data_IF_408111642037
#
_entry.id   IF_408111642037
#
_cell.length_a   1.000
_cell.length_b   1.000
_cell.length_c   1.000
_cell.angle_alpha   90.00
_cell.angle_beta   90.00
_cell.angle_gamma   90.00
#
_symmetry.space_group_name_H-M   'P 1'
#
loop_
_entity.id
_entity.type
_entity.pdbx_description
1 polymer ?
#
# COMPACT_ATOMS: atom_id res chain seq x y z
N UNK A 1 30.07 -12.81 1.47
CA UNK A 1 29.27 -11.42 1.74
C UNK A 1 29.24 -10.78 0.66
N UNK A 2 28.34 -10.66 -0.24
CA UNK A 2 28.28 -9.65 -1.20
C UNK A 2 27.46 -8.43 -1.14
N UNK A 3 28.20 -7.95 -0.60
CA UNK A 3 27.56 -6.32 -0.03
C UNK A 3 27.86 -5.18 -1.23
N UNK A 4 26.86 -5.50 -2.13
CA UNK A 4 26.57 -5.04 -3.49
C UNK A 4 25.64 -3.76 -3.33
N UNK A 5 26.20 -2.60 -2.76
CA UNK A 5 25.91 -1.25 -3.10
C UNK A 5 26.13 -0.66 -4.56
N UNK A 6 24.97 -0.59 -5.71
CA UNK A 6 25.30 -0.55 -6.73
C UNK A 6 24.15 0.94 -6.80
N UNK A 7 25.20 1.68 -7.87
CA UNK A 7 24.44 3.12 -8.71
C UNK A 7 24.92 2.87 -10.18
N UNK A 8 24.02 3.27 -10.49
CA UNK A 8 23.88 3.36 -12.14
C UNK A 8 22.73 3.40 -12.86
N UNK A 9 22.82 3.10 -14.21
CA UNK A 9 21.40 3.30 -14.61
C UNK A 9 21.66 1.98 -15.38
N UNK A 10 20.52 0.96 -15.48
CA UNK A 10 20.54 -0.52 -15.25
C UNK A 10 18.92 -0.87 -15.88
N UNK A 11 18.23 -1.11 -16.83
CA UNK A 11 17.18 -1.51 -17.40
C UNK A 11 16.46 -2.70 -16.28
N UNK A 12 17.24 -3.62 -15.23
CA UNK A 12 16.46 -4.26 -14.31
C UNK A 12 17.93 -4.67 -13.03
N UNK A 13 17.42 -5.01 -11.97
CA UNK A 13 17.83 -4.85 -11.06
C UNK A 13 17.41 -5.80 -10.27
N UNK A 14 18.41 -7.32 -10.08
CA UNK A 14 17.80 -8.68 -9.66
C UNK A 14 17.69 -8.76 -8.43
N UNK A 15 18.89 -8.52 -7.64
CA UNK A 15 19.61 -8.74 -6.33
C UNK A 15 20.55 -8.47 -5.70
N UNK A 16 20.21 -7.25 -5.01
CA UNK A 16 21.12 -6.26 -4.55
C UNK A 16 20.57 -6.11 -3.17
N UNK A 17 21.47 -5.52 -2.19
CA UNK A 17 21.26 -5.58 -0.48
C UNK A 17 20.51 -3.98 -0.78
N UNK A 18 21.24 -2.80 -1.54
CA UNK A 18 20.79 -1.62 -1.53
C UNK A 18 21.03 -1.27 -3.32
N UNK A 19 20.38 -0.15 -3.99
CA UNK A 19 19.93 0.22 -5.05
C UNK A 19 19.71 1.56 -5.12
N UNK A 20 20.54 2.46 -6.00
CA UNK A 20 20.08 3.74 -6.41
C UNK A 20 20.04 3.86 -7.99
N UNK A 21 18.83 4.27 -8.53
CA UNK A 21 18.66 4.85 -9.64
C UNK A 21 17.55 4.83 -10.17
N UNK A 22 17.04 4.28 -11.71
CA UNK A 22 15.63 4.53 -12.15
C UNK A 22 15.54 3.67 -13.02
N UNK A 23 15.86 2.26 -12.27
CA UNK A 23 15.86 0.93 -13.34
C UNK A 23 14.16 0.73 -13.87
N UNK A 24 14.04 0.57 -15.02
CA UNK A 24 12.50 0.06 -15.68
C UNK A 24 11.60 -1.59 -14.35
N UNK A 25 12.89 -2.05 -13.99
CA UNK A 25 12.42 -3.37 -12.51
C UNK A 25 13.16 -3.58 -11.74
N UNK A 26 12.78 -3.55 -10.75
CA UNK A 26 13.47 -4.18 -9.54
C UNK A 26 12.61 -5.14 -8.66
N UNK A 27 13.67 -6.00 -8.74
CA UNK A 27 13.58 -7.99 -8.42
C UNK A 27 14.49 -7.89 -6.94
N UNK A 28 13.45 -8.23 -5.60
CA UNK A 28 14.75 -8.71 -4.46
C UNK A 28 15.64 -8.38 -4.21
N UNK A 29 15.38 -7.14 -3.78
CA UNK A 29 16.32 -6.13 -3.08
C UNK A 29 15.71 -5.74 -1.39
N UNK A 30 16.79 -5.26 -0.71
CA UNK A 30 16.57 -5.16 0.76
C UNK A 30 16.07 -3.97 1.12
N UNK A 31 16.73 -2.99 0.36
CA UNK A 31 16.00 -1.54 -0.11
C UNK A 31 16.17 -1.17 -1.69
N UNK A 32 16.02 0.33 -1.53
CA UNK A 32 15.96 0.73 -3.38
C UNK A 32 15.38 2.23 -2.96
N UNK A 33 16.37 3.42 -3.57
CA UNK A 33 16.00 4.10 -3.86
C UNK A 33 15.74 5.06 -5.33
N UNK A 34 14.53 5.28 -5.93
CA UNK A 34 14.59 5.95 -7.29
C UNK A 34 13.43 5.90 -7.95
N UNK A 35 13.17 6.27 -9.48
CA UNK A 35 11.91 5.75 -9.81
C UNK A 35 11.35 4.53 -10.73
N UNK A 36 11.33 3.06 -10.39
CA UNK A 36 11.10 2.63 -11.10
C UNK A 36 9.58 2.16 -11.55
N UNK A 37 9.60 1.92 -12.86
CA UNK A 37 8.60 1.32 -13.13
C UNK A 37 7.60 -0.02 -12.58
N UNK A 38 8.31 -1.15 -12.25
CA UNK A 38 8.10 -2.09 -11.30
C UNK A 38 8.95 -2.64 -10.55
N UNK A 39 7.99 -2.80 -9.26
CA UNK A 39 8.67 -3.04 -7.86
C UNK A 39 8.15 -4.51 -7.82
N UNK A 40 9.22 -5.69 -7.13
CA UNK A 40 9.01 -7.10 -6.89
C UNK A 40 9.68 -7.60 -5.82
N UNK A 41 8.83 -8.25 -4.69
CA UNK A 41 9.51 -8.59 -3.34
C UNK A 41 10.87 -8.20 -2.55
N UNK A 42 10.34 -7.03 -2.11
CA UNK A 42 11.08 -6.15 -1.54
C UNK A 42 10.83 -6.06 0.20
N UNK A 43 11.91 -6.23 1.16
CA UNK A 43 11.44 -5.38 2.47
C UNK A 43 11.31 -4.02 2.28
N UNK A 44 11.85 -3.28 2.26
CA UNK A 44 11.66 -1.37 2.20
C UNK A 44 11.99 -0.40 0.77
N UNK A 45 11.01 0.23 0.14
CA UNK A 45 12.30 1.52 -1.11
C UNK A 45 11.19 2.37 -0.69
N UNK A 46 11.62 3.47 -0.90
CA UNK A 46 11.23 5.07 -0.33
C UNK A 46 11.63 5.66 -1.97
N UNK A 47 9.98 5.93 -2.45
CA UNK A 47 10.11 6.57 -4.18
C UNK A 47 8.63 6.46 -4.67
N UNK A 48 8.41 6.73 -5.73
CA UNK A 48 7.13 6.28 -6.52
C UNK A 48 7.73 5.40 -7.58
N UNK A 49 6.38 4.58 -7.93
CA UNK A 49 6.59 3.35 -8.75
C UNK A 49 5.05 3.13 -9.39
N UNK A 50 5.06 3.13 -10.86
CA UNK A 50 3.81 2.97 -11.39
C UNK A 50 3.09 1.03 -10.62
N UNK A 51 3.77 0.08 -10.22
CA UNK A 51 3.57 -1.04 -9.71
C UNK A 51 4.56 -1.28 -8.91
N UNK A 52 4.19 -1.96 -7.42
CA UNK A 52 4.52 -2.24 -6.39
C UNK A 52 3.65 -3.66 -6.19
N UNK A 53 4.70 -4.64 -6.14
CA UNK A 53 4.39 -6.28 -5.47
C UNK A 53 4.98 -6.91 -4.58
N UNK A 54 3.75 -7.38 -3.50
CA UNK A 54 4.55 -8.48 -2.64
C UNK A 54 5.89 -8.14 -1.50
N UNK A 55 4.97 -7.19 -0.64
CA UNK A 55 6.38 -6.38 0.20
C UNK A 55 5.73 -6.12 1.83
N UNK A 56 7.01 -5.96 2.38
CA UNK A 56 7.28 -5.70 4.12
C UNK A 56 6.63 -4.25 3.82
N UNK A 57 7.44 -2.95 3.10
CA UNK A 57 7.35 -1.35 3.60
C UNK A 57 7.39 -0.37 2.80
N UNK A 58 6.34 -0.15 2.05
CA UNK A 58 6.36 0.99 1.61
C UNK A 58 6.53 2.64 1.80
N UNK A 59 6.73 3.32 0.64
CA UNK A 59 6.79 4.99 1.41
C UNK A 59 7.06 5.55 0.03
N UNK A 60 5.88 6.37 -0.54
CA UNK A 60 6.49 6.74 -1.68
C UNK A 60 4.71 6.89 -2.14
N UNK A 61 4.48 7.51 -4.11
CA UNK A 61 3.79 7.42 -4.62
C UNK A 61 3.64 6.59 -5.37
N UNK A 62 2.03 5.66 -6.02
CA UNK A 62 2.06 4.56 -6.80
C UNK A 62 0.87 4.19 -7.41
N UNK A 63 0.45 4.20 -8.74
CA UNK A 63 -0.71 3.72 -9.27
C UNK A 63 -1.02 2.68 -8.50
N UNK A 64 -0.60 1.39 -8.45
CA UNK A 64 -0.90 0.35 -8.09
C UNK A 64 -0.68 -0.52 -7.45
N UNK A 65 -0.75 -1.11 -5.64
CA UNK A 65 0.04 -1.58 -4.92
C UNK A 65 -1.06 -2.81 -4.30
N UNK A 66 -0.01 -4.00 -4.69
CA UNK A 66 -0.73 -5.05 -3.70
C UNK A 66 0.02 -6.21 -3.39
N UNK A 67 -0.01 -6.86 -2.11
CA UNK A 67 0.04 -7.74 -1.55
C UNK A 67 1.44 -7.01 0.34
N UNK A 68 0.72 -6.31 0.73
CA UNK A 68 1.69 -5.49 1.41
C UNK A 68 1.40 -5.62 2.92
N UNK A 69 2.41 -5.74 3.94
CA UNK A 69 2.59 -5.52 5.53
C UNK A 69 1.70 -4.03 5.47
N UNK A 70 2.66 -2.83 5.28
CA UNK A 70 2.63 -1.69 5.44
C UNK A 70 2.69 -0.59 4.36
N UNK A 71 2.03 0.10 4.10
CA UNK A 71 2.21 1.34 2.89
C UNK A 71 2.18 2.67 3.36
N UNK A 72 2.67 3.58 3.23
CA UNK A 72 2.51 4.70 3.90
C UNK A 72 2.92 5.87 2.54
N UNK A 73 1.35 6.04 1.93
CA UNK A 73 1.56 6.64 0.33
C UNK A 73 0.41 7.21 -0.33
N UNK A 74 0.37 7.55 -0.95
CA UNK A 74 -0.79 7.81 -2.49
C UNK A 74 -0.62 7.20 -3.33
N UNK A 75 -2.14 6.45 -4.12
CA UNK A 75 -2.18 5.67 -4.87
C UNK A 75 -3.31 5.14 -5.20
N UNK A 76 -3.28 5.18 -6.34
CA UNK A 76 -5.01 4.73 -7.36
C UNK A 76 -5.56 3.71 -6.99
N UNK A 77 -4.83 2.58 -6.35
CA UNK A 77 -5.21 0.95 -6.19
C UNK A 77 -4.72 0.75 -5.26
N UNK A 78 -4.60 0.23 -4.27
CA UNK A 78 -4.29 -0.34 -2.95
C UNK A 78 -5.21 -1.82 -2.73
N UNK A 79 -5.01 -2.92 -2.67
CA UNK A 79 -5.40 -4.12 -2.36
C UNK A 79 -3.98 -5.46 -1.41
N UNK A 80 -5.04 -5.69 -0.86
CA UNK A 80 -4.74 -6.98 -0.03
C UNK A 80 -3.55 -6.69 0.79
N UNK A 81 -3.74 -5.42 1.45
CA UNK A 81 -2.83 -5.00 2.32
C UNK A 81 -3.28 -5.38 4.10
N UNK A 82 -2.18 -5.48 5.08
CA UNK A 82 -2.76 -6.11 6.51
C UNK A 82 -2.31 -3.71 6.78
N UNK A 83 -1.91 -3.03 6.54
CA UNK A 83 -1.99 -1.55 7.06
C UNK A 83 -1.70 -0.43 6.08
N UNK A 84 -2.56 0.12 5.36
CA UNK A 84 -2.16 1.40 5.04
C UNK A 84 -2.33 2.94 5.76
N UNK A 85 -1.35 3.74 5.55
CA UNK A 85 -1.47 5.28 5.44
C UNK A 85 -1.73 6.22 4.47
N UNK A 86 -2.48 6.74 4.11
CA UNK A 86 -2.44 7.82 2.93
C UNK A 86 -3.85 7.80 2.77
N UNK A 87 -3.52 8.21 0.77
CA UNK A 87 -4.65 8.86 -0.11
C UNK A 87 -4.78 7.62 -0.97
N UNK A 88 -6.22 7.09 -1.40
CA UNK A 88 -6.14 6.73 -2.22
C UNK A 88 -7.47 6.18 -3.11
N UNK A 89 -7.95 6.38 -4.26
CA UNK A 89 -9.32 6.26 -5.02
C UNK A 89 -9.73 5.03 -4.86
N UNK A 90 -9.20 4.34 -4.48
CA UNK A 90 -9.49 2.50 -4.64
C UNK A 90 -8.86 1.63 -2.89
N UNK A 91 -9.13 1.54 -2.65
CA UNK A 91 -8.93 0.29 -1.12
C UNK A 91 -9.53 -0.80 -1.09
N UNK A 92 -9.03 -2.51 -1.23
CA UNK A 92 -9.56 -2.97 -1.54
C UNK A 92 -9.03 -4.17 -0.24
N UNK A 93 -10.04 -5.21 0.41
CA UNK A 93 -9.51 -6.15 1.24
C UNK A 93 -8.15 -6.07 1.92
N UNK A 94 -8.52 -5.15 3.31
CA UNK A 94 -7.59 -4.67 4.14
C UNK A 94 -8.10 -4.76 5.53
N UNK A 95 -6.95 -5.04 6.40
CA UNK A 95 -7.28 -5.44 7.66
C UNK A 95 -7.24 -4.00 8.40
N UNK A 96 -6.57 -2.59 8.04
CA UNK A 96 -6.48 -1.18 8.76
C UNK A 96 -5.99 0.06 8.05
N UNK A 97 -6.90 1.21 7.68
CA UNK A 97 -6.53 2.19 6.45
C UNK A 97 -6.64 3.02 6.96
N UNK A 98 -6.34 4.09 7.90
CA UNK A 98 -5.92 5.45 8.12
C UNK A 98 -5.59 6.35 6.99
N UNK A 99 -6.82 7.40 6.48
CA UNK A 99 -6.53 7.87 5.84
C UNK A 99 -8.27 8.74 4.68
N UNK A 100 -7.77 8.81 3.43
CA UNK A 100 -8.47 9.50 2.63
C UNK A 100 -8.85 8.47 1.17
N UNK A 101 -10.14 8.01 1.10
CA UNK A 101 -10.48 6.48 0.23
C UNK A 101 -11.60 7.28 -0.66
N UNK A 102 -11.49 7.72 -2.26
CA UNK A 102 -12.85 7.84 -2.79
C UNK A 102 -14.21 5.87 -2.55
N UNK A 103 -13.20 5.04 -2.58
CA UNK A 103 -14.09 3.83 -2.27
C UNK A 103 -13.14 2.64 -1.51
N UNK A 104 -13.56 2.44 -0.46
CA UNK A 104 -13.31 1.25 0.13
C UNK A 104 -13.73 0.02 0.59
N UNK A 105 -13.90 -1.23 0.01
CA UNK A 105 -14.54 -2.32 0.01
C UNK A 105 -13.40 -3.83 0.89
N UNK A 106 -14.09 -3.93 1.81
CA UNK A 106 -13.82 -5.34 2.54
C UNK A 106 -12.91 -4.99 3.68
N UNK A 107 -13.10 -4.57 4.81
CA UNK A 107 -12.35 -4.59 5.64
C UNK A 107 -12.67 -4.21 7.03
N UNK A 108 -11.34 -4.70 8.10
CA UNK A 108 -11.43 -4.73 9.17
C UNK A 108 -11.94 -3.65 10.08
N UNK A 109 -11.05 -2.56 9.80
CA UNK A 109 -10.96 -1.23 10.12
C UNK A 109 -10.90 -0.35 8.88
N UNK A 110 -11.59 0.87 8.97
CA UNK A 110 -11.14 2.06 8.52
C UNK A 110 -11.05 3.66 9.20
N UNK A 111 -10.15 4.44 9.48
CA UNK A 111 -10.31 5.15 10.65
C UNK A 111 -9.74 6.70 8.74
N UNK A 112 -11.40 7.60 9.39
CA UNK A 112 -10.97 8.45 8.10
C UNK A 112 -12.22 8.74 6.97
N UNK A 113 -11.89 9.52 5.84
CA UNK A 113 -13.13 9.83 5.43
C UNK A 113 -13.11 8.85 3.61
N UNK A 114 -14.54 8.48 3.27
CA UNK A 114 -14.79 7.80 2.05
C UNK A 114 -15.95 8.15 1.34
N UNK A 115 -15.73 8.69 0.22
CA UNK A 115 -17.30 8.45 -0.36
C UNK A 115 -18.40 7.28 -0.43
N UNK A 116 -17.47 6.13 -0.70
CA UNK A 116 -18.27 4.59 -0.57
C UNK A 116 -17.42 3.50 0.22
N UNK A 117 -18.22 3.04 0.91
CA UNK A 117 -17.96 2.09 2.04
C UNK A 117 -18.77 1.15 1.56
N UNK A 118 -18.07 -0.30 1.22
CA UNK A 118 -18.60 -1.57 1.26
C UNK A 118 -17.94 -2.79 2.04
N UNK A 119 -18.41 -3.24 2.78
CA UNK A 119 -18.78 -4.96 3.46
C UNK A 119 -17.64 -4.51 4.89
N UNK A 120 -17.69 -3.82 5.97
CA UNK A 120 -16.68 -3.73 6.69
C UNK A 120 -17.21 -4.37 8.64
N UNK A 121 -16.24 -4.47 8.98
CA UNK A 121 -16.55 -4.64 10.67
C UNK A 121 -16.19 -3.18 11.49
N UNK A 122 -15.73 -2.08 11.21
CA UNK A 122 -15.65 -1.21 11.91
C UNK A 122 -15.31 0.56 10.90
N UNK A 123 -15.85 1.40 10.55
CA UNK A 123 -15.57 2.44 10.33
C UNK A 123 -15.83 3.86 10.88
N UNK A 124 -14.53 4.40 10.98
CA UNK A 124 -14.21 5.92 12.20
C UNK A 124 -14.02 6.68 11.34
N UNK A 125 -15.69 7.52 10.74
CA UNK A 125 -14.85 8.64 10.14
C UNK A 125 -16.01 8.94 8.89
N UNK A 126 -15.84 9.68 8.63
CA UNK A 126 -17.05 10.33 7.43
C UNK A 126 -17.14 9.38 6.26
N UNK A 127 -18.37 9.44 5.70
CA UNK A 127 -18.76 8.46 4.57
C UNK A 127 -20.23 9.13 3.69
N UNK A 128 -20.26 8.98 2.65
CA UNK A 128 -21.29 9.72 1.84
C UNK A 128 -22.04 8.39 1.56
N UNK A 129 -21.90 7.11 1.29
CA UNK A 129 -22.34 5.89 1.04
C UNK A 129 -21.85 5.11 1.79
N UNK A 130 -22.40 4.20 2.67
CA UNK A 130 -22.27 3.36 3.07
C UNK A 130 -23.21 1.67 3.36
N UNK A 131 -22.49 0.62 2.48
CA UNK A 131 -23.08 -0.80 2.13
C UNK A 131 -22.78 -2.25 2.83
N UNK A 132 -23.56 -3.03 3.19
CA UNK A 132 -23.28 -4.07 4.01
C UNK A 132 -22.41 -3.91 5.03
N UNK A 133 -22.95 -3.28 5.83
CA UNK A 133 -22.16 -3.13 7.93
C UNK A 133 -22.66 -4.94 8.05
N UNK A 134 -21.33 -5.49 8.68
CA UNK A 134 -21.50 -6.84 9.60
C UNK A 134 -21.41 -6.15 11.02
N UNK A 135 -22.41 -5.47 11.09
CA UNK A 135 -22.72 -4.99 12.41
C UNK A 135 -21.98 -6.43 13.60
N UNK A 136 -20.78 -6.60 14.66
CA UNK A 136 -20.72 -7.30 15.35
C UNK A 136 -21.53 -6.25 16.89
N UNK A 137 -22.93 -6.25 16.92
CA UNK A 137 -23.26 -5.87 18.60
C UNK A 137 -22.25 -5.86 19.71
N UNK A 138 -21.79 -5.05 19.80
CA UNK A 138 -21.44 -4.75 21.02
C UNK A 138 -21.90 -3.24 21.98
N UNK A 139 -23.00 -3.65 22.97
CA UNK A 139 -24.23 -3.49 23.47
C UNK A 139 -23.36 -2.63 24.85
N UNK A 140 -23.83 -0.85 24.89
CA UNK A 140 -23.78 -0.44 26.69
C UNK A 140 -22.67 0.21 26.42
N UNK A 141 -22.52 1.35 26.42
CA UNK A 141 -23.11 1.84 28.01
C UNK A 141 -22.72 3.79 27.31
N UNK A 142 -24.02 4.55 27.23
CA UNK A 142 -25.16 5.05 28.29
C UNK A 142 -26.38 5.48 27.63
#
# INVERSE_FOLDING_TARGET
MSNTSHMGESDRVRSNTSHIGEPDRVMSNTSHMGEPYRVKNHTSHMSASDRVRSRTSHMGESDRVRSHTSHMSESDRVRSHTSHMGESDRVKSHTSHMGESDRVRSHTSHMGKSDKVRSHTSHMGESDRVWDHIAIWVSLIE
#
